data_IF_119242352489
#
_entry.id   IF_119242352489
#
_cell.length_a   1.000
_cell.length_b   1.000
_cell.length_c   1.000
_cell.angle_alpha   90.00
_cell.angle_beta   90.00
_cell.angle_gamma   90.00
#
_symmetry.space_group_name_H-M   'P 1'
#
loop_
_entity.id
_entity.type
_entity.pdbx_description
1 polymer ?
#
# COMPACT_ATOMS: atom_id res chain seq x y z
N UNK A 1 -24.40 -0.47 -15.39
CA UNK A 1 -22.84 -1.12 -15.38
C UNK A 1 -22.43 -1.66 -14.25
N UNK A 2 -21.42 -2.43 -14.78
CA UNK A 2 -20.89 -3.00 -13.76
C UNK A 2 -20.67 -1.98 -12.30
N UNK A 3 -20.37 -2.30 -11.10
CA UNK A 3 -19.69 -1.60 -10.43
C UNK A 3 -17.69 -1.57 -10.34
N UNK A 4 -17.01 -1.08 -10.71
CA UNK A 4 -15.40 -1.05 -11.18
C UNK A 4 -14.73 -1.01 -9.88
N UNK A 5 -13.50 -1.61 -9.68
CA UNK A 5 -12.71 -1.71 -8.49
C UNK A 5 -12.40 -0.22 -8.13
N UNK A 6 -12.61 0.82 -9.17
CA UNK A 6 -12.21 2.33 -8.79
C UNK A 6 -13.63 2.90 -7.71
N UNK A 7 -15.10 2.55 -8.29
CA UNK A 7 -15.73 2.83 -7.92
C UNK A 7 -15.88 2.28 -6.23
N UNK A 8 -15.97 0.80 -5.93
CA UNK A 8 -15.63 0.46 -4.37
C UNK A 8 -14.60 0.93 -3.61
N UNK A 9 -13.34 1.01 -4.35
CA UNK A 9 -12.40 1.89 -3.17
C UNK A 9 -12.57 3.52 -2.91
N UNK A 10 -13.64 4.08 -3.87
CA UNK A 10 -14.01 5.56 -3.66
C UNK A 10 -15.17 5.54 -2.58
N UNK A 11 -15.94 4.65 -2.60
CA UNK A 11 -17.33 4.05 -1.90
C UNK A 11 -17.51 4.86 -0.59
N UNK A 12 -16.65 4.87 0.11
CA UNK A 12 -16.36 5.50 1.60
C UNK A 12 -14.97 6.81 1.57
N UNK A 13 -15.28 7.49 0.28
CA UNK A 13 -14.19 8.64 0.25
C UNK A 13 -14.28 9.46 1.41
N UNK A 14 -13.73 9.62 2.20
CA UNK A 14 -13.42 10.83 3.80
C UNK A 14 -12.15 11.05 3.62
N UNK A 15 -11.28 11.67 2.45
CA UNK A 15 -10.05 12.37 2.81
C UNK A 15 -10.11 12.73 1.35
N UNK A 16 -11.36 12.70 0.50
CA UNK A 16 -10.96 13.81 -0.70
C UNK A 16 -10.66 13.20 -2.22
N UNK A 17 -10.31 11.96 -2.12
CA UNK A 17 -9.45 11.13 -3.41
C UNK A 17 -10.85 11.27 -4.48
N UNK A 18 -12.13 11.22 -4.25
CA UNK A 18 -12.78 11.05 -5.30
C UNK A 18 -12.11 12.24 -6.51
N UNK A 19 -11.82 13.72 -5.71
CA UNK A 19 -11.61 14.98 -6.40
C UNK A 19 -10.43 14.72 -7.74
N UNK A 20 -9.99 13.44 -7.36
CA UNK A 20 -8.48 13.13 -7.95
C UNK A 20 -9.11 12.33 -9.33
N UNK A 21 -10.36 11.55 -9.49
CA UNK A 21 -10.58 10.53 -10.21
C UNK A 21 -10.63 11.28 -11.57
N UNK A 22 -11.63 12.20 -11.77
CA UNK A 22 -11.72 12.94 -13.34
C UNK A 22 -10.17 13.42 -14.33
N UNK A 23 -9.17 13.21 -12.91
CA UNK A 23 -7.97 13.06 -13.74
C UNK A 23 -7.03 12.19 -13.45
N UNK A 24 -7.82 10.52 -13.74
CA UNK A 24 -6.75 9.51 -13.29
C UNK A 24 -7.71 8.84 -15.10
N UNK A 25 -6.81 7.81 -15.54
CA UNK A 25 -7.80 6.73 -16.45
C UNK A 25 -8.67 6.02 -15.53
N UNK A 26 -9.85 5.34 -16.39
CA UNK A 26 -10.41 4.52 -15.89
C UNK A 26 -10.39 3.72 -14.95
N UNK A 27 -9.10 3.03 -15.62
CA UNK A 27 -8.70 1.95 -14.83
C UNK A 27 -7.41 1.87 -14.36
N UNK A 28 -7.46 2.96 -13.00
CA UNK A 28 -5.74 2.84 -12.84
C UNK A 28 -5.20 2.04 -11.77
N UNK A 29 -6.71 0.89 -11.33
CA UNK A 29 -5.91 0.22 -10.30
C UNK A 29 -5.61 -1.14 -11.16
N UNK A 30 -6.13 -1.46 -12.38
CA UNK A 30 -5.65 -2.93 -12.88
C UNK A 30 -4.64 -2.28 -13.51
N UNK A 31 -4.17 -0.92 -14.19
CA UNK A 31 -2.87 -0.77 -14.98
C UNK A 31 -1.44 -0.38 -13.96
N UNK A 32 -1.97 -0.09 -12.64
CA UNK A 32 -0.93 -0.43 -11.26
C UNK A 32 -0.83 -1.76 -11.33
N UNK A 33 -1.30 -2.59 -11.21
CA UNK A 33 -1.31 -4.16 -10.66
C UNK A 33 -0.95 -5.10 -12.10
N UNK A 34 -1.30 -4.39 -13.28
CA UNK A 34 -0.30 -5.13 -14.41
C UNK A 34 1.16 -4.63 -14.64
N UNK A 35 1.29 -3.03 -14.30
CA UNK A 35 2.52 -2.87 -14.36
C UNK A 35 3.42 -3.56 -13.57
N UNK A 36 2.88 -3.83 -11.98
CA UNK A 36 4.01 -5.16 -10.75
C UNK A 36 4.13 -6.34 -11.39
N UNK A 37 3.45 -6.97 -12.36
CA UNK A 37 3.11 -7.96 -12.46
C UNK A 37 4.07 -8.20 -13.88
N UNK A 38 3.97 -7.51 -14.65
CA UNK A 38 5.05 -7.51 -15.73
C UNK A 38 6.69 -7.09 -15.59
N UNK A 39 6.52 -6.31 -14.16
CA UNK A 39 8.30 -5.96 -13.37
C UNK A 39 8.46 -7.23 -12.00
N UNK A 40 8.81 -8.38 -12.87
CA UNK A 40 9.62 -9.59 -12.31
C UNK A 40 10.87 -8.76 -11.10
N UNK A 41 10.49 -9.62 -10.17
CA UNK A 41 11.69 -9.33 -8.50
C UNK A 41 11.48 -9.18 -7.74
N UNK A 42 12.48 -8.90 -6.40
CA UNK A 42 12.08 -8.53 -5.17
C UNK A 42 11.17 -7.22 -5.04
N UNK A 43 10.47 -6.79 -4.20
CA UNK A 43 9.19 -5.69 -4.27
C UNK A 43 10.06 -4.92 -2.93
N UNK A 44 10.01 -4.05 -2.79
CA UNK A 44 10.33 -2.90 -1.60
C UNK A 44 8.94 -2.28 -1.94
N UNK A 45 8.36 -2.16 -0.33
CA UNK A 45 6.94 -1.15 -0.45
C UNK A 45 7.22 -0.71 1.13
N UNK A 46 7.81 0.95 0.59
CA UNK A 46 7.72 2.12 1.31
C UNK A 46 6.56 2.38 2.06
N UNK A 47 6.37 2.53 3.56
CA UNK A 47 5.55 3.41 4.07
C UNK A 47 5.72 3.65 5.50
N UNK A 48 4.43 4.32 6.37
CA UNK A 48 4.89 5.44 7.16
C UNK A 48 4.94 6.90 7.06
N UNK A 49 4.48 7.32 7.91
CA UNK A 49 4.27 8.85 8.13
C UNK A 49 4.23 9.06 9.41
N UNK A 50 5.62 10.18 10.16
CA UNK A 50 5.51 10.12 11.61
C UNK A 50 4.41 11.56 11.30
N UNK A 51 3.68 11.50 12.35
CA UNK A 51 3.13 13.06 13.23
C UNK A 51 3.54 13.26 13.96
N UNK A 52 4.38 14.38 13.69
CA UNK A 52 5.31 15.30 14.72
C UNK A 52 4.15 15.45 16.05
N UNK A 53 2.90 15.97 15.65
CA UNK A 53 2.63 16.46 16.91
C UNK A 53 1.71 15.76 17.42
N UNK A 54 1.03 14.43 17.63
CA UNK A 54 1.49 13.12 18.14
C UNK A 54 2.64 12.27 18.57
N UNK A 55 3.72 12.49 17.81
CA UNK A 55 5.02 12.11 18.55
C UNK A 55 4.52 10.18 18.39
N UNK A 56 3.66 10.14 17.10
CA UNK A 56 3.25 8.86 17.22
C UNK A 56 3.31 8.67 15.15
N UNK A 57 3.70 6.94 14.77
CA UNK A 57 3.18 7.08 13.10
C UNK A 57 1.69 7.23 12.72
N UNK A 58 1.23 7.75 12.12
CA UNK A 58 -0.21 7.87 11.40
C UNK A 58 -0.67 6.23 11.30
N UNK A 59 -1.84 5.55 10.85
CA UNK A 59 -2.24 4.40 10.73
C UNK A 59 -2.66 4.19 9.10
N UNK A 60 -2.91 5.77 8.26
CA UNK A 60 -2.63 5.36 6.97
C UNK A 60 -1.71 4.94 6.47
N UNK A 61 -1.57 3.86 5.48
CA UNK A 61 -0.15 3.18 4.91
C UNK A 61 -0.13 2.06 5.33
N UNK A 62 0.64 1.76 6.62
CA UNK A 62 0.95 0.41 7.31
C UNK A 62 0.17 -0.76 6.66
N UNK A 63 -1.14 -0.78 7.51
CA UNK A 63 -2.01 -1.74 7.12
C UNK A 63 -1.96 -2.06 5.22
N UNK A 64 -2.70 -1.28 4.70
CA UNK A 64 -2.97 -1.18 3.28
C UNK A 64 -1.07 -1.98 2.33
N UNK A 65 -0.12 -1.68 2.79
CA UNK A 65 1.52 -1.96 2.83
C UNK A 65 1.15 -3.26 2.84
N UNK A 66 1.11 -3.92 4.34
CA UNK A 66 0.94 -4.81 4.45
C UNK A 66 -0.20 -6.29 3.79
N UNK A 67 -1.24 -5.43 3.25
CA UNK A 67 -2.28 -6.08 2.39
C UNK A 67 -1.39 -6.57 1.05
N UNK A 68 -0.98 -5.59 0.15
CA UNK A 68 -0.13 -5.92 -0.78
C UNK A 68 1.29 -6.38 -0.50
N UNK A 69 1.72 -6.79 0.50
CA UNK A 69 3.20 -7.73 0.00
C UNK A 69 2.56 -8.56 0.54
N UNK A 70 1.60 -9.07 1.23
CA UNK A 70 0.71 -10.65 1.15
C UNK A 70 0.30 -10.78 0.30
N UNK A 71 -0.28 -10.30 -0.76
CA UNK A 71 -0.66 -10.96 -2.11
C UNK A 71 0.38 -10.80 -2.87
N UNK A 72 1.41 -9.83 -3.02
CA UNK A 72 2.45 -10.32 -3.75
C UNK A 72 3.65 -11.40 -3.46
N UNK A 73 3.26 -11.79 -2.08
CA UNK A 73 4.35 -12.91 -1.66
C UNK A 73 3.42 -14.78 -2.00
N UNK A 74 1.69 -14.48 -1.98
CA UNK A 74 1.36 -14.89 -2.37
C UNK A 74 1.49 -15.55 -3.80
N UNK A 75 1.61 -14.67 -4.81
CA UNK A 75 2.20 -14.98 -5.99
C UNK A 75 3.34 -15.20 -6.42
N UNK A 76 4.59 -15.44 -5.40
CA UNK A 76 5.84 -15.81 -5.41
C UNK A 76 6.59 -14.76 -5.42
N UNK A 77 6.52 -13.44 -4.87
CA UNK A 77 7.48 -12.34 -4.96
C UNK A 77 8.06 -12.46 -3.50
N UNK A 78 9.28 -12.10 -3.56
CA UNK A 78 10.00 -11.64 -2.38
C UNK A 78 9.71 -9.88 -1.75
N UNK A 79 9.34 -10.25 -0.64
CA UNK A 79 8.71 -8.72 -0.14
C UNK A 79 9.97 -7.84 0.68
N UNK A 80 10.56 -6.74 0.59
CA UNK A 80 10.78 -6.05 1.81
C UNK A 80 10.34 -4.87 2.06
N UNK A 81 10.07 -4.52 3.74
CA UNK A 81 9.47 -3.41 4.08
C UNK A 81 10.26 -1.98 4.52
N UNK A 82 10.36 -1.11 4.17
CA UNK A 82 11.28 0.14 4.36
C UNK A 82 10.05 1.36 4.96
N UNK A 83 10.48 1.53 6.13
CA UNK A 83 9.94 2.84 6.81
C UNK A 83 10.51 3.54 8.30
N UNK A 84 10.18 4.34 8.69
CA UNK A 84 10.82 4.90 9.13
C UNK A 84 10.88 4.24 10.96
N UNK A 85 11.93 4.79 11.65
CA UNK A 85 12.52 4.18 12.99
C UNK A 85 10.89 4.14 13.66
N UNK A 86 10.01 5.34 13.77
CA UNK A 86 8.47 4.57 14.84
C UNK A 86 7.86 3.63 13.94
N UNK A 87 7.59 3.46 13.00
CA UNK A 87 6.82 2.81 11.74
C UNK A 87 7.05 0.98 11.90
N UNK A 88 8.84 1.01 12.18
CA UNK A 88 9.47 -0.31 11.43
C UNK A 88 8.79 -1.20 12.61
N UNK A 89 8.18 -0.98 13.86
CA UNK A 89 8.11 -1.69 14.89
C UNK A 89 6.32 -2.28 14.65
N UNK A 90 5.36 -1.82 14.16
CA UNK A 90 4.40 -2.10 14.04
C UNK A 90 4.74 -3.26 12.44
N UNK A 91 5.37 -2.60 10.84
CA UNK A 91 5.66 -3.34 10.28
C UNK A 91 6.26 -5.51 10.74
N UNK A 92 7.42 -4.72 11.28
CA UNK A 92 7.49 -5.97 11.71
C UNK A 92 6.75 -7.45 13.02
N UNK A 93 5.98 -6.46 13.22
CA UNK A 93 4.83 -7.12 13.84
C UNK A 93 4.26 -7.92 13.15
N UNK A 94 3.91 -7.48 11.99
CA UNK A 94 3.08 -7.75 10.63
C UNK A 94 3.53 -8.54 9.54
N UNK A 95 4.64 -8.39 9.29
CA UNK A 95 5.47 -8.47 8.05
C UNK A 95 5.63 -9.93 7.72
N UNK A 96 5.04 -11.13 8.50
CA UNK A 96 4.63 -12.35 7.97
C UNK A 96 6.54 -12.96 7.73
N UNK A 97 7.32 -12.52 8.02
CA UNK A 97 8.55 -13.11 7.78
C UNK A 97 9.52 -12.41 6.65
N UNK A 98 8.61 -11.70 6.22
CA UNK A 98 9.50 -10.40 5.33
C UNK A 98 10.28 -9.37 6.31
N UNK A 99 11.56 -8.73 4.95
CA UNK A 99 12.30 -8.54 5.81
C UNK A 99 12.24 -6.83 6.58
N UNK A 100 12.66 -6.23 6.88
CA UNK A 100 11.85 -4.60 7.37
C UNK A 100 12.95 -4.03 7.99
N UNK A 101 13.30 -2.69 7.10
CA UNK A 101 14.51 -2.06 6.53
C UNK A 101 14.39 -0.36 7.80
N UNK A 102 14.73 0.26 8.53
CA UNK A 102 14.73 1.32 9.13
C UNK A 102 15.87 2.56 8.46
#
# INVERSE_FOLDING_TARGET
MDESIEDIILSQDKRGMLALRPHLPDDYCSQAAQFIIDHPGGVIIVTGFYVVMAGKPETDGPPGAIAIGEALKGLGRTVTYVSDEYTTPVLRKYANGSDVID
#
